data_IF_742421824361
#
_entry.id   IF_742421824361
#
_cell.length_a   1.000
_cell.length_b   1.000
_cell.length_c   1.000
_cell.angle_alpha   90.00
_cell.angle_beta   90.00
_cell.angle_gamma   90.00
#
_symmetry.space_group_name_H-M   'P 1'
#
loop_
_entity.id
_entity.type
_entity.pdbx_description
1 polymer ?
#
# COMPACT_ATOMS: atom_id res chain seq x y z
N UNK A 1 -20.17 28.71 19.34
CA UNK A 1 -20.03 27.42 19.53
C UNK A 1 -20.96 26.58 18.46
N UNK A 2 -21.49 27.06 17.38
CA UNK A 2 -22.74 26.80 16.14
C UNK A 2 -22.44 26.18 14.94
N UNK A 3 -20.92 26.51 14.94
CA UNK A 3 -20.14 26.62 13.67
C UNK A 3 -19.12 25.30 13.71
N UNK A 4 -18.82 24.43 14.37
CA UNK A 4 -18.45 23.40 14.44
C UNK A 4 -18.37 22.18 14.13
N UNK A 5 -20.25 22.17 14.60
CA UNK A 5 -20.86 20.87 14.40
C UNK A 5 -21.26 20.39 13.05
N UNK A 6 -21.60 21.72 12.03
CA UNK A 6 -21.78 21.38 10.85
C UNK A 6 -20.93 20.68 9.76
N UNK A 7 -19.52 21.02 10.42
CA UNK A 7 -18.12 20.93 9.79
C UNK A 7 -17.86 19.27 9.85
N UNK A 8 -18.38 18.55 11.25
CA UNK A 8 -18.34 17.43 11.12
C UNK A 8 -19.96 16.72 10.73
N UNK A 9 -20.92 17.37 10.71
CA UNK A 9 -21.77 16.68 10.02
C UNK A 9 -21.50 16.72 8.63
N UNK A 10 -20.73 17.36 7.95
CA UNK A 10 -20.42 16.88 6.71
C UNK A 10 -19.39 16.04 6.40
N UNK A 11 -18.30 16.07 7.55
CA UNK A 11 -17.71 14.55 7.42
C UNK A 11 -18.34 12.91 7.48
N UNK A 12 -19.31 13.41 8.19
CA UNK A 12 -19.90 12.36 8.32
C UNK A 12 -20.53 11.51 7.36
N UNK A 13 -21.38 12.60 6.62
CA UNK A 13 -22.29 12.20 5.63
C UNK A 13 -21.36 11.67 4.18
N UNK A 14 -19.65 11.88 4.36
CA UNK A 14 -18.70 11.27 3.29
C UNK A 14 -18.60 9.84 3.57
N UNK A 15 -18.30 9.70 5.08
CA UNK A 15 -17.89 8.25 5.27
C UNK A 15 -18.97 7.17 4.86
N UNK A 16 -20.32 7.88 5.04
CA UNK A 16 -21.35 6.43 4.90
C UNK A 16 -21.73 6.02 3.76
N UNK A 17 -20.86 6.31 2.30
CA UNK A 17 -21.41 5.74 0.90
C UNK A 17 -19.91 5.39 0.60
N UNK A 18 -18.61 5.29 1.46
CA UNK A 18 -17.64 4.89 0.46
C UNK A 18 -17.14 3.80 1.01
N UNK A 19 -16.56 2.83 0.42
CA UNK A 19 -16.19 1.07 0.46
C UNK A 19 -15.11 1.39 1.31
N UNK A 20 -15.32 0.22 2.59
CA UNK A 20 -14.67 0.45 3.51
C UNK A 20 -13.20 0.76 3.33
N UNK A 21 -12.60 -0.02 2.02
CA UNK A 21 -11.33 -0.38 1.69
C UNK A 21 -10.90 1.14 1.19
N UNK A 22 -11.86 2.14 1.13
CA UNK A 22 -11.23 3.60 0.71
C UNK A 22 -11.13 4.41 1.77
N UNK A 23 -11.56 3.98 3.20
CA UNK A 23 -11.21 4.70 4.16
C UNK A 23 -10.07 4.10 5.27
N UNK A 24 -10.10 2.92 4.90
CA UNK A 24 -8.97 1.75 5.68
C UNK A 24 -7.58 2.32 5.46
N UNK A 25 -7.44 2.58 4.19
CA UNK A 25 -5.82 2.64 3.41
C UNK A 25 -5.35 1.18 3.32
N UNK A 26 -5.91 0.57 2.98
CA UNK A 26 -5.33 -1.02 2.86
C UNK A 26 -4.89 -1.58 1.72
N UNK A 27 -3.28 -2.03 2.05
CA UNK A 27 -2.49 -2.24 0.81
C UNK A 27 -3.16 -2.87 -0.36
N UNK A 28 -3.29 -2.66 -1.46
CA UNK A 28 -3.96 -3.30 -2.70
C UNK A 28 -2.26 -4.13 -3.44
N UNK A 29 -2.47 -4.71 -3.93
CA UNK A 29 -1.61 -5.25 -4.48
C UNK A 29 -1.82 -6.08 -5.66
N UNK A 30 -1.75 -5.90 -6.63
CA UNK A 30 -2.35 -6.24 -8.31
C UNK A 30 -0.71 -6.80 -8.89
N UNK A 31 -1.01 -7.76 -9.83
CA UNK A 31 0.01 -9.11 -9.98
C UNK A 31 -0.06 -9.85 -11.55
N UNK A 32 1.32 -9.65 -12.17
CA UNK A 32 0.76 -9.87 -13.47
C UNK A 32 2.01 -11.64 -13.61
N UNK A 33 1.25 -12.78 -13.49
CA UNK A 33 2.23 -13.71 -13.51
C UNK A 33 3.28 -13.60 -12.47
N UNK A 34 4.67 -13.97 -12.31
CA UNK A 34 5.37 -14.01 -11.79
C UNK A 34 6.64 -12.55 -11.82
N UNK A 35 5.99 -11.55 -13.00
CA UNK A 35 6.98 -10.73 -14.00
C UNK A 35 6.85 -9.30 -13.22
N UNK A 36 5.60 -8.79 -13.13
CA UNK A 36 5.36 -7.26 -12.49
C UNK A 36 3.96 -7.43 -11.66
N UNK A 37 4.29 -6.27 -10.69
CA UNK A 37 3.47 -6.00 -9.17
C UNK A 37 3.14 -4.68 -9.13
N UNK A 38 2.15 -4.27 -8.92
CA UNK A 38 1.73 -2.93 -9.00
C UNK A 38 1.04 -2.55 -6.68
N UNK A 39 1.61 -2.05 -6.40
CA UNK A 39 1.28 -1.68 -5.00
C UNK A 39 0.70 -0.58 -4.69
N UNK A 40 0.10 -0.29 -4.01
CA UNK A 40 -1.01 0.41 -3.63
C UNK A 40 -1.07 0.79 -1.65
N UNK A 41 -1.27 2.31 -1.48
CA UNK A 41 -1.14 2.25 -0.24
C UNK A 41 -0.18 2.12 0.67
N UNK A 42 0.95 2.19 0.42
CA UNK A 42 2.51 1.86 1.16
C UNK A 42 3.18 3.62 1.83
N UNK A 43 3.73 3.44 2.47
CA UNK A 43 3.86 4.26 3.56
C UNK A 43 5.58 4.82 3.55
N UNK A 44 5.92 4.15 2.66
CA UNK A 44 7.49 3.69 2.10
C UNK A 44 8.06 2.85 1.84
N UNK A 45 9.36 3.19 1.11
CA UNK A 45 10.13 1.97 1.15
C UNK A 45 11.31 1.98 2.51
N UNK A 46 11.41 0.53 3.19
CA UNK A 46 12.34 -0.04 4.69
C UNK A 46 13.76 -0.20 3.55
N UNK A 47 13.39 -1.22 3.03
CA UNK A 47 14.41 -1.97 2.15
C UNK A 47 13.90 -2.15 0.41
N UNK A 48 15.35 -1.89 0.00
CA UNK A 48 15.02 -2.43 -1.50
C UNK A 48 16.53 -2.96 -2.06
N UNK A 49 16.58 -4.42 -2.67
CA UNK A 49 17.73 -4.56 -3.69
C UNK A 49 17.25 -5.66 -4.42
N UNK A 50 18.15 -6.24 -5.67
CA UNK A 50 17.83 -7.18 -6.30
C UNK A 50 17.25 -8.37 -5.92
N UNK A 51 17.06 -8.67 -4.48
CA UNK A 51 16.18 -9.94 -4.17
C UNK A 51 15.41 -9.61 -2.83
N UNK A 52 15.00 -8.07 -2.64
CA UNK A 52 14.15 -7.92 -1.81
C UNK A 52 13.79 -6.73 -1.83
N UNK A 53 12.36 -6.62 -1.89
CA UNK A 53 11.33 -5.27 -1.45
C UNK A 53 10.79 -5.21 -0.30
N UNK A 54 10.73 -4.02 0.89
CA UNK A 54 9.99 -4.38 1.86
C UNK A 54 9.61 -3.09 1.61
N UNK A 55 8.37 -2.72 2.13
CA UNK A 55 7.67 -1.30 2.27
C UNK A 55 6.63 -1.35 3.63
N UNK A 56 6.87 -0.05 4.28
CA UNK A 56 6.06 0.62 5.60
C UNK A 56 4.44 0.38 4.62
N UNK A 57 3.75 0.03 5.99
CA UNK A 57 1.94 0.04 5.09
C UNK A 57 1.46 0.79 6.66
N UNK A 58 0.25 1.23 6.96
CA UNK A 58 -0.24 1.75 7.66
C UNK A 58 -0.43 0.79 8.85
N UNK A 59 -0.79 -0.48 8.85
CA UNK A 59 -0.43 -1.57 9.23
C UNK A 59 0.30 -2.53 9.25
N UNK A 60 1.60 -2.63 10.01
CA UNK A 60 2.65 -3.65 9.13
C UNK A 60 3.49 -3.15 8.31
N UNK A 61 3.95 -4.50 7.59
CA UNK A 61 4.82 -4.20 6.35
C UNK A 61 4.93 -5.31 5.26
N UNK A 62 4.65 -4.60 4.10
CA UNK A 62 4.98 -5.67 2.90
C UNK A 62 6.46 -6.45 2.56
N UNK A 63 6.57 -7.45 2.63
CA UNK A 63 7.98 -7.73 1.83
C UNK A 63 7.30 -8.70 1.09
N UNK A 64 8.06 -8.10 -0.06
CA UNK A 64 8.25 -9.02 -1.13
C UNK A 64 10.14 -9.69 -1.19
N UNK A 65 10.10 -11.05 -2.04
CA UNK A 65 11.53 -11.61 -2.33
C UNK A 65 10.99 -12.09 -3.76
N UNK A 66 11.99 -11.95 -4.15
CA UNK A 66 12.10 -12.10 -5.88
C UNK A 66 13.93 -12.54 -6.28
N UNK A 67 13.74 -12.34 -7.32
CA UNK A 67 15.07 -12.17 -8.33
C UNK A 67 14.74 -11.02 -9.11
N UNK A 68 16.23 -10.09 -9.76
CA UNK A 68 16.01 -9.18 -10.43
C UNK A 68 15.27 -7.82 -10.35
N UNK A 69 14.87 -7.79 -9.15
CA UNK A 69 13.69 -6.80 -8.98
C UNK A 69 14.53 -5.37 -8.94
N UNK A 70 13.30 -4.97 -10.08
CA UNK A 70 13.63 -3.20 -10.56
C UNK A 70 12.23 -2.56 -9.61
N UNK A 71 12.39 -1.61 -9.29
CA UNK A 71 11.51 -0.42 -9.40
C UNK A 71 11.33 0.16 -10.39
N UNK A 72 10.32 0.28 -11.06
CA UNK A 72 10.03 0.81 -12.38
C UNK A 72 9.43 1.96 -12.52
N UNK A 73 8.71 2.29 -10.73
CA UNK A 73 7.83 3.33 -10.73
C UNK A 73 7.72 3.62 -9.02
N UNK A 74 8.40 4.76 -8.49
CA UNK A 74 7.78 4.94 -7.74
C UNK A 74 6.84 6.29 -7.27
N UNK A 75 5.63 6.19 -6.84
CA UNK A 75 5.03 7.53 -6.47
C UNK A 75 4.64 7.39 -4.85
N UNK A 76 4.06 8.48 -4.32
CA UNK A 76 4.08 8.96 -2.91
C UNK A 76 2.87 7.71 -1.76
N UNK A 77 2.64 6.71 -2.67
CA UNK A 77 1.90 5.51 -2.20
C UNK A 77 1.60 4.65 -3.37
N UNK A 78 2.66 4.71 -4.09
CA UNK A 78 2.06 3.60 -5.06
C UNK A 78 3.79 3.17 -5.57
N UNK A 79 3.70 1.41 -5.83
CA UNK A 79 5.40 1.61 -6.87
C UNK A 79 4.85 0.15 -7.60
N UNK A 80 5.51 0.32 -8.81
CA UNK A 80 5.17 -1.04 -9.84
C UNK A 80 6.76 -1.25 -9.33
N UNK A 81 6.70 -2.61 -9.39
CA UNK A 81 8.05 -3.53 -9.14
C UNK A 81 8.12 -4.58 -10.04
N UNK A 82 9.51 -4.66 -11.14
CA UNK A 82 9.23 -5.70 -11.92
C UNK A 82 10.44 -6.40 -11.27
N UNK A 83 10.28 -7.80 -12.14
CA UNK A 83 11.50 -9.09 -11.87
C UNK A 83 10.63 -10.75 -11.51
N UNK A 84 11.49 -11.32 -11.41
CA UNK A 84 10.88 -12.14 -10.92
C UNK A 84 10.55 -12.87 -9.53
N UNK A 85 9.51 -12.62 -8.85
CA UNK A 85 8.42 -12.53 -7.86
C UNK A 85 8.17 -13.99 -6.85
N UNK A 86 8.94 -13.89 -6.63
CA UNK A 86 9.21 -15.59 -5.37
C UNK A 86 7.91 -15.83 -4.17
N UNK A 87 7.80 -14.93 -3.40
CA UNK A 87 7.22 -14.48 -2.25
C UNK A 87 6.81 -13.29 -1.79
N UNK A 88 5.34 -13.05 -1.30
CA UNK A 88 4.77 -12.59 -1.07
C UNK A 88 4.44 -12.42 0.98
N UNK A 89 4.23 -11.44 1.88
CA UNK A 89 4.28 -11.41 2.78
C UNK A 89 4.11 -10.22 3.83
N UNK A 90 2.81 -10.20 4.44
CA UNK A 90 2.55 -9.19 5.22
C UNK A 90 2.86 -9.42 6.37
N UNK A 91 3.61 -8.66 7.55
CA UNK A 91 4.29 -8.68 8.39
C UNK A 91 3.51 -8.02 9.67
N UNK A 92 2.97 -8.30 10.50
CA UNK A 92 2.04 -7.44 11.65
C UNK A 92 3.15 -6.92 12.48
N UNK A 93 3.19 -5.57 12.97
CA UNK A 93 3.49 -5.29 13.99
C UNK A 93 2.75 -5.31 15.29
N UNK A 94 3.52 -6.59 16.33
CA UNK A 94 2.88 -6.44 16.75
C UNK A 94 3.12 -5.86 18.34
#
# INVERSE_FOLDING_TARGET
MKKWSRRLRRMAVGVLDLPQDVVLEVPRVTMIGHLQMYIENHRGVLQFSENELRLLLTNGQLLVIGEQLVIRAILKEEVLLEGRIGKITFIQNT
#
